data_IF_289943729384
#
_entry.id   IF_289943729384
#
_cell.length_a   1.000
_cell.length_b   1.000
_cell.length_c   1.000
_cell.angle_alpha   90.00
_cell.angle_beta   90.00
_cell.angle_gamma   90.00
#
_symmetry.space_group_name_H-M   'P 1'
#
loop_
_entity.id
_entity.type
_entity.pdbx_description
1 polymer ?
#
# COMPACT_ATOMS: atom_id res chain seq x y z
N UNK A 1 -12.05 -11.43 40.17
CA UNK A 1 -12.92 -10.36 39.08
C UNK A 1 -13.32 -9.09 39.39
N UNK A 2 -13.21 -8.91 41.16
CA UNK A 2 -13.34 -7.46 41.21
C UNK A 2 -12.44 -6.68 40.86
N UNK A 3 -10.77 -6.74 40.63
CA UNK A 3 -10.06 -5.72 40.88
C UNK A 3 -10.01 -5.64 38.71
N UNK A 4 -10.30 -5.86 37.81
CA UNK A 4 -10.25 -5.79 36.89
C UNK A 4 -11.08 -4.87 35.79
N UNK A 5 -12.73 -5.19 36.98
CA UNK A 5 -13.79 -4.23 36.47
C UNK A 5 -13.25 -2.96 37.15
N UNK A 6 -12.59 -2.60 38.06
CA UNK A 6 -12.37 -1.31 38.62
C UNK A 6 -11.01 -0.65 38.38
N UNK A 7 -10.16 -1.36 37.60
CA UNK A 7 -9.21 -1.23 36.65
C UNK A 7 -9.70 -0.87 35.23
N UNK A 8 -10.94 -1.06 34.30
CA UNK A 8 -11.60 -0.92 33.45
C UNK A 8 -12.42 0.74 33.32
N UNK A 9 -12.85 0.11 34.55
CA UNK A 9 -13.54 1.73 35.11
C UNK A 9 -12.96 2.93 35.12
N UNK A 10 -11.35 3.00 35.71
CA UNK A 10 -10.13 4.22 36.07
C UNK A 10 -9.80 4.42 34.51
N UNK A 11 -9.76 3.02 33.76
CA UNK A 11 -9.22 3.73 32.44
C UNK A 11 -10.21 4.24 31.35
N UNK A 12 -11.53 3.94 32.05
CA UNK A 12 -12.37 4.72 31.31
C UNK A 12 -12.52 6.07 31.65
N UNK A 13 -12.21 6.78 32.31
CA UNK A 13 -12.37 7.92 33.07
C UNK A 13 -10.79 8.57 32.71
N UNK A 14 -9.83 7.75 32.26
CA UNK A 14 -8.74 8.07 32.55
C UNK A 14 -8.59 8.45 30.49
N UNK A 15 -9.47 7.82 29.86
CA UNK A 15 -9.74 7.95 28.71
C UNK A 15 -10.25 9.63 28.23
N UNK A 16 -11.65 9.25 28.92
CA UNK A 16 -12.59 10.09 28.81
C UNK A 16 -12.22 11.87 29.03
N UNK A 17 -10.74 11.71 30.24
CA UNK A 17 -10.07 12.98 30.51
C UNK A 17 -8.80 13.26 29.24
N UNK A 18 -8.59 12.29 28.82
CA UNK A 18 -7.45 12.26 28.22
C UNK A 18 -7.20 12.55 26.46
N UNK A 19 -8.46 11.73 26.13
CA UNK A 19 -8.82 11.63 24.75
C UNK A 19 -10.12 12.28 24.29
N UNK A 20 -10.65 12.53 25.29
CA UNK A 20 -12.30 13.30 25.41
C UNK A 20 -13.21 11.87 25.01
N UNK A 21 -14.86 12.21 25.04
CA UNK A 21 -15.87 11.55 25.09
C UNK A 21 -16.48 11.48 24.05
N UNK A 22 -16.35 10.34 23.62
CA UNK A 22 -16.70 9.65 21.88
C UNK A 22 -18.16 9.21 21.81
N UNK A 23 -18.94 9.42 22.73
CA UNK A 23 -20.40 8.37 23.01
C UNK A 23 -21.57 9.89 22.94
N UNK A 24 -21.38 10.88 22.86
CA UNK A 24 -21.89 11.86 23.48
C UNK A 24 -21.86 12.74 22.30
N UNK A 25 -23.44 13.01 21.80
CA UNK A 25 -23.42 13.93 20.76
C UNK A 25 -23.04 15.12 20.99
N UNK A 26 -24.22 15.72 22.29
CA UNK A 26 -23.40 16.99 22.54
C UNK A 26 -22.24 18.10 23.26
N UNK A 27 -21.59 18.59 22.28
CA UNK A 27 -20.56 19.46 22.61
C UNK A 27 -20.27 19.68 23.78
N UNK A 28 -21.29 20.66 24.60
CA UNK A 28 -21.14 21.02 25.93
C UNK A 28 -21.11 19.93 27.06
N UNK A 29 -22.23 18.67 26.73
CA UNK A 29 -22.14 17.52 27.32
C UNK A 29 -20.46 17.21 27.28
N UNK A 30 -19.73 16.72 26.62
CA UNK A 30 -18.66 16.19 26.32
C UNK A 30 -17.84 17.01 27.01
N UNK A 31 -17.66 18.61 27.08
CA UNK A 31 -16.64 19.62 27.31
C UNK A 31 -16.69 18.75 29.04
N UNK A 32 -18.19 19.34 29.81
CA UNK A 32 -18.56 19.00 31.02
C UNK A 32 -17.92 17.82 31.82
N UNK A 33 -18.19 16.32 31.11
CA UNK A 33 -18.08 14.94 31.34
C UNK A 33 -16.32 15.41 31.35
N UNK A 34 -15.30 15.62 30.16
CA UNK A 34 -14.34 15.81 30.04
C UNK A 34 -13.64 16.21 31.26
N UNK A 35 -13.94 17.83 31.78
CA UNK A 35 -13.77 18.60 33.07
C UNK A 35 -14.00 17.74 34.26
N UNK A 36 -15.55 17.15 34.43
CA UNK A 36 -15.71 16.41 35.49
C UNK A 36 -14.91 15.20 35.73
N UNK A 37 -14.27 14.34 34.81
CA UNK A 37 -12.93 13.14 34.45
C UNK A 37 -11.69 13.78 35.01
N UNK A 38 -11.39 14.77 34.53
CA UNK A 38 -10.39 15.44 34.92
C UNK A 38 -10.08 16.00 36.26
N UNK A 39 -11.29 16.21 36.70
CA UNK A 39 -11.23 17.00 38.24
C UNK A 39 -10.78 15.77 39.17
N UNK A 40 -11.76 14.74 38.63
CA UNK A 40 -11.65 13.66 39.88
C UNK A 40 -10.74 12.48 39.83
N UNK A 41 -9.64 12.23 38.78
CA UNK A 41 -8.50 12.33 38.50
C UNK A 41 -7.63 13.02 39.18
N UNK A 42 -7.23 14.30 39.54
CA UNK A 42 -6.56 15.43 39.76
C UNK A 42 -6.36 15.27 41.35
N UNK A 43 -7.71 15.58 41.97
CA UNK A 43 -7.99 15.78 43.39
C UNK A 43 -8.27 14.86 44.14
N UNK A 44 -7.67 14.54 45.13
CA UNK A 44 -7.86 13.45 46.42
C UNK A 44 -8.88 13.64 46.80
N UNK A 45 -9.89 12.18 46.36
CA UNK A 45 -11.54 12.16 46.79
C UNK A 45 -11.58 11.25 47.99
N UNK A 46 -12.74 10.37 48.14
CA UNK A 46 -12.85 9.23 49.05
C UNK A 46 -13.10 8.43 48.13
N UNK A 47 -14.26 8.73 46.96
CA UNK A 47 -14.41 7.85 46.02
C UNK A 47 -13.49 7.66 45.18
N UNK A 48 -12.01 8.48 44.69
CA UNK A 48 -11.41 7.78 44.23
C UNK A 48 -10.15 6.75 45.20
N UNK A 49 -10.47 7.09 46.17
CA UNK A 49 -9.38 6.84 47.54
C UNK A 49 -9.60 4.74 47.22
N UNK A 50 -11.46 4.66 47.12
CA UNK A 50 -12.19 3.37 47.28
C UNK A 50 -11.82 3.47 45.74
N UNK A 51 -11.96 3.38 44.62
CA UNK A 51 -11.42 2.75 43.22
C UNK A 51 -10.54 2.20 43.23
N UNK A 52 -9.08 3.53 43.57
CA UNK A 52 -7.99 2.69 43.44
C UNK A 52 -7.63 1.65 44.34
N UNK A 53 -7.95 1.44 45.44
CA UNK A 53 -8.03 0.56 46.61
C UNK A 53 -8.67 -0.85 45.97
N UNK A 54 -9.53 -0.89 45.69
CA UNK A 54 -9.95 -1.82 44.91
C UNK A 54 -9.26 -2.00 43.54
N UNK A 55 -8.76 -1.82 42.78
CA UNK A 55 -8.22 -1.85 41.60
C UNK A 55 -6.61 -2.15 42.43
N UNK A 56 -6.37 -2.09 43.71
CA UNK A 56 -4.66 -2.65 44.13
C UNK A 56 -4.05 -1.78 43.07
N UNK A 57 -4.09 -0.49 43.26
CA UNK A 57 -3.13 1.28 42.50
C UNK A 57 -3.07 2.29 43.83
N UNK A 58 -2.02 2.82 44.30
CA UNK A 58 -1.77 4.34 44.86
C UNK A 58 -2.44 5.31 44.22
N UNK A 59 -3.46 5.47 45.00
CA UNK A 59 -4.05 6.74 44.64
C UNK A 59 -3.21 8.06 44.54
N UNK A 60 -2.13 8.52 44.77
CA UNK A 60 -1.27 9.15 44.80
C UNK A 60 -0.38 9.51 43.68
N UNK A 61 0.10 7.95 43.43
CA UNK A 61 0.71 8.16 42.09
C UNK A 61 0.17 7.63 41.14
N UNK A 62 -1.18 7.49 40.93
CA UNK A 62 -2.31 7.62 40.08
C UNK A 62 -2.60 9.41 39.69
N UNK A 63 -2.52 9.90 41.36
CA UNK A 63 -3.00 11.46 40.43
C UNK A 63 -1.67 12.28 39.99
N UNK A 64 -0.82 11.96 40.32
CA UNK A 64 0.72 12.77 39.82
C UNK A 64 0.51 11.91 38.61
N UNK A 65 0.54 10.61 38.30
CA UNK A 65 0.69 10.51 36.60
C UNK A 65 -0.34 11.22 36.07
N UNK A 66 -1.51 11.41 36.39
CA UNK A 66 -2.78 11.91 35.64
C UNK A 66 -2.46 13.77 35.44
N UNK A 67 -2.18 14.34 36.33
CA UNK A 67 -1.75 15.52 36.43
C UNK A 67 -0.63 15.81 35.10
N UNK A 68 0.89 15.05 35.06
CA UNK A 68 1.46 14.94 34.40
C UNK A 68 0.97 14.65 32.83
N UNK A 69 -0.29 13.70 32.45
CA UNK A 69 -0.71 13.60 31.69
C UNK A 69 -1.76 14.41 30.85
N UNK A 70 -2.65 15.23 31.56
CA UNK A 70 -3.22 16.01 31.56
C UNK A 70 -2.83 17.54 31.01
N UNK A 71 -1.77 18.22 31.96
CA UNK A 71 -0.89 18.68 31.39
C UNK A 71 -0.31 18.72 29.71
N UNK A 72 -0.09 17.37 29.11
CA UNK A 72 0.45 17.23 28.12
C UNK A 72 -1.16 17.09 26.86
N UNK A 73 -2.19 17.40 27.83
CA UNK A 73 -3.30 16.51 27.32
C UNK A 73 -4.01 18.24 26.52
N UNK A 74 -4.44 18.27 25.09
CA UNK A 74 -5.13 19.34 24.90
C UNK A 74 -6.69 19.52 25.98
N UNK A 75 -6.85 21.04 25.56
CA UNK A 75 -8.21 21.91 26.52
C UNK A 75 -9.42 20.61 26.18
N UNK A 76 -10.43 20.54 26.82
CA UNK A 76 -11.11 19.88 27.07
C UNK A 76 -12.31 20.46 25.69
N UNK A 77 -12.15 21.70 25.46
CA UNK A 77 -12.98 22.14 24.12
C UNK A 77 -12.38 21.90 23.11
N UNK A 78 -11.02 21.84 22.73
CA UNK A 78 -10.67 21.03 21.75
C UNK A 78 -10.93 19.62 21.49
N UNK A 79 -10.98 18.88 22.16
CA UNK A 79 -10.68 17.49 22.62
C UNK A 79 -12.70 17.43 22.12
N UNK A 80 -13.49 18.49 22.16
CA UNK A 80 -14.97 18.53 21.86
C UNK A 80 -15.12 18.32 20.60
N UNK A 81 -14.22 19.33 19.93
CA UNK A 81 -14.38 20.00 18.35
C UNK A 81 -13.69 18.69 17.68
N UNK A 82 -13.10 17.79 18.38
CA UNK A 82 -12.70 16.46 17.58
C UNK A 82 -12.51 15.04 18.11
N UNK A 83 -13.84 14.98 18.45
CA UNK A 83 -14.03 13.22 18.45
C UNK A 83 -13.20 12.06 17.82
N UNK A 84 -12.21 11.18 18.85
CA UNK A 84 -11.92 10.52 18.25
C UNK A 84 -10.37 10.01 17.52
N UNK A 85 -9.69 11.49 17.73
CA UNK A 85 -8.15 11.64 17.77
C UNK A 85 -7.70 11.19 18.74
N UNK A 86 -6.32 10.68 18.31
CA UNK A 86 -6.01 9.64 19.68
C UNK A 86 -4.99 10.92 20.21
N UNK A 87 -4.50 10.61 21.48
CA UNK A 87 -3.45 11.61 22.08
C UNK A 87 -2.61 11.85 21.09
N UNK A 88 -1.65 11.16 20.73
CA UNK A 88 -0.72 10.59 19.45
C UNK A 88 -0.60 11.51 18.72
N UNK A 89 -1.95 11.80 18.26
CA UNK A 89 -1.87 12.76 16.94
C UNK A 89 -2.05 14.37 17.90
N UNK A 90 -2.51 14.82 19.25
CA UNK A 90 -2.12 16.08 19.88
C UNK A 90 -1.01 16.08 20.26
N UNK A 91 -0.44 15.32 21.14
CA UNK A 91 1.26 15.48 21.67
C UNK A 91 2.26 15.32 20.55
N UNK A 92 1.90 14.76 19.56
CA UNK A 92 2.53 14.90 18.28
C UNK A 92 3.07 16.39 18.25
N UNK A 93 4.55 16.37 18.97
CA UNK A 93 5.61 17.52 19.07
C UNK A 93 5.42 18.09 18.16
N UNK A 94 5.38 19.25 17.42
CA UNK A 94 5.00 19.32 16.34
C UNK A 94 6.02 19.25 14.81
N UNK A 95 5.63 18.12 14.33
CA UNK A 95 7.05 17.80 13.56
C UNK A 95 7.55 18.18 12.79
N UNK A 96 9.00 18.19 13.28
CA UNK A 96 9.88 19.21 13.00
C UNK A 96 9.88 19.47 11.28
N UNK A 97 10.02 20.59 10.94
CA UNK A 97 9.22 21.18 9.22
C UNK A 97 9.98 20.03 8.56
N UNK A 98 9.32 19.16 8.08
CA UNK A 98 9.70 18.40 6.41
C UNK A 98 10.76 19.26 6.09
N UNK A 99 12.08 19.36 6.29
CA UNK A 99 13.26 19.84 5.34
C UNK A 99 12.76 19.63 4.38
N UNK A 100 12.37 21.22 3.33
CA UNK A 100 12.00 21.46 2.31
C UNK A 100 12.77 20.34 0.47
N UNK A 101 12.51 19.33 0.22
CA UNK A 101 13.19 18.33 0.02
C UNK A 101 13.79 19.08 -1.71
N UNK A 102 14.99 19.62 -2.01
CA UNK A 102 15.31 20.73 -2.92
C UNK A 102 14.78 19.11 -4.37
N UNK A 103 14.11 20.19 -5.01
CA UNK A 103 13.36 19.07 -6.61
C UNK A 103 15.09 18.70 -7.32
N UNK A 104 14.87 17.54 -7.64
CA UNK A 104 16.02 16.81 -8.73
C UNK A 104 16.77 17.78 -9.61
N UNK A 105 15.95 18.61 -9.89
CA UNK A 105 16.66 19.66 -11.16
C UNK A 105 17.35 20.55 -10.45
N UNK A 106 17.11 20.96 -9.28
CA UNK A 106 18.28 21.89 -8.92
C UNK A 106 19.09 21.40 -7.63
N UNK A 107 19.13 20.00 -7.51
CA UNK A 107 20.00 19.12 -6.72
C UNK A 107 21.55 19.35 -7.63
N UNK A 108 22.41 19.75 -7.09
CA UNK A 108 23.79 19.71 -7.39
C UNK A 108 24.55 18.61 -7.26
N UNK A 109 25.42 18.34 -8.15
CA UNK A 109 26.27 17.15 -8.62
C UNK A 109 27.88 17.50 -8.35
N UNK A 110 28.45 17.01 -8.10
CA UNK A 110 29.78 17.40 -8.33
C UNK A 110 30.83 16.11 -9.14
N UNK A 111 31.16 16.04 -10.06
CA UNK A 111 32.02 15.63 -10.66
C UNK A 111 32.97 16.17 -11.98
N UNK A 112 34.30 15.57 -11.57
CA UNK A 112 35.68 16.38 -12.70
C UNK A 112 35.97 17.88 -11.98
N UNK A 113 35.57 17.78 -10.61
CA UNK A 113 35.79 19.15 -10.18
C UNK A 113 34.80 20.45 -10.61
N UNK A 114 34.12 20.02 -11.34
CA UNK A 114 33.11 20.75 -11.40
C UNK A 114 31.14 20.84 -11.02
N UNK A 115 31.25 21.62 -10.03
CA UNK A 115 29.76 21.58 -9.31
C UNK A 115 28.53 22.49 -10.42
N UNK A 116 27.67 21.40 -10.76
CA UNK A 116 26.37 21.94 -11.41
C UNK A 116 25.23 21.18 -11.05
N UNK A 117 23.95 22.18 -11.39
CA UNK A 117 22.68 21.24 -10.61
C UNK A 117 22.16 20.10 -11.93
N UNK A 118 21.34 19.33 -11.58
CA UNK A 118 21.23 18.21 -12.41
C UNK A 118 20.59 18.41 -13.66
N UNK A 119 19.65 19.76 -13.60
CA UNK A 119 19.41 19.91 -14.81
C UNK A 119 20.33 20.96 -16.18
N UNK A 120 21.41 21.51 -15.58
CA UNK A 120 22.47 21.64 -16.05
C UNK A 120 23.43 20.48 -17.03
N UNK A 121 23.81 19.78 -16.35
CA UNK A 121 24.40 18.28 -16.07
C UNK A 121 23.74 17.57 -17.47
N UNK A 122 22.20 17.55 -17.50
CA UNK A 122 21.12 17.19 -18.50
C UNK A 122 21.54 17.77 -20.01
N UNK A 123 21.01 19.26 -19.38
CA UNK A 123 21.05 20.04 -20.85
C UNK A 123 22.47 19.90 -21.63
N UNK A 124 23.87 20.19 -21.05
CA UNK A 124 25.31 19.44 -21.63
C UNK A 124 24.83 18.20 -22.24
N UNK A 125 24.48 17.42 -21.52
CA UNK A 125 25.41 15.68 -21.90
C UNK A 125 23.94 15.27 -22.68
N UNK A 126 22.77 16.18 -23.22
CA UNK A 126 21.34 15.34 -23.84
C UNK A 126 20.99 14.57 -22.85
N UNK A 127 21.29 13.96 -21.82
CA UNK A 127 19.89 13.07 -21.37
C UNK A 127 18.88 14.16 -20.63
N UNK A 128 17.53 12.87 -20.72
CA UNK A 128 16.75 13.72 -19.54
C UNK A 128 16.57 13.40 -18.83
N UNK A 129 15.97 14.32 -17.95
CA UNK A 129 16.38 14.43 -16.26
C UNK A 129 15.50 13.29 -15.81
N UNK A 130 14.82 12.87 -16.18
CA UNK A 130 14.04 11.56 -15.74
C UNK A 130 14.95 10.42 -15.68
N UNK A 131 15.40 9.99 -16.86
CA UNK A 131 16.64 8.98 -16.93
C UNK A 131 17.58 9.30 -15.93
N UNK A 132 18.22 10.72 -16.04
CA UNK A 132 18.97 10.92 -14.77
C UNK A 132 18.52 10.49 -13.29
N UNK A 133 17.41 11.07 -13.16
CA UNK A 133 16.89 10.73 -11.86
C UNK A 133 16.40 9.42 -11.16
N UNK A 134 16.47 8.65 -12.35
CA UNK A 134 16.28 7.73 -12.47
C UNK A 134 17.70 6.56 -11.73
N UNK A 135 18.43 6.99 -12.93
CA UNK A 135 19.86 6.55 -12.60
C UNK A 135 20.21 6.87 -10.97
N UNK A 136 20.16 7.99 -10.47
CA UNK A 136 20.53 8.50 -9.13
C UNK A 136 19.78 7.17 -8.03
N UNK A 137 18.31 7.39 -8.45
CA UNK A 137 17.86 6.45 -7.49
C UNK A 137 17.82 5.18 -7.50
N UNK A 138 18.77 4.72 -8.52
CA UNK A 138 19.22 3.20 -8.47
C UNK A 138 20.58 3.51 -8.14
N UNK A 139 21.09 4.00 -7.28
CA UNK A 139 22.38 4.46 -6.73
C UNK A 139 23.62 4.19 -7.87
N UNK A 140 23.05 4.67 -8.95
CA UNK A 140 24.47 4.88 -9.90
C UNK A 140 25.47 6.00 -9.56
N UNK A 141 26.36 6.10 -9.69
CA UNK A 141 27.18 7.22 -9.66
C UNK A 141 26.84 8.49 -10.49
N UNK A 142 27.09 9.54 -10.22
CA UNK A 142 26.23 10.72 -10.24
C UNK A 142 27.16 11.17 -12.22
N UNK A 143 28.32 11.00 -11.68
CA UNK A 143 29.34 10.63 -13.27
C UNK A 143 28.55 10.04 -14.53
N UNK A 144 28.25 8.78 -13.90
CA UNK A 144 27.40 7.59 -15.04
C UNK A 144 26.33 7.77 -15.50
N UNK A 145 25.52 8.47 -14.36
CA UNK A 145 24.12 8.79 -14.68
C UNK A 145 24.36 9.85 -15.46
N UNK A 146 25.21 11.24 -15.62
CA UNK A 146 24.81 12.20 -16.48
C UNK A 146 25.95 12.01 -17.63
N UNK A 147 26.91 11.06 -18.11
CA UNK A 147 27.70 10.93 -19.01
C UNK A 147 26.86 9.78 -20.13
N UNK A 148 26.15 8.76 -19.77
CA UNK A 148 26.13 7.30 -20.88
C UNK A 148 25.04 7.59 -21.58
N UNK A 149 25.22 8.33 -22.81
CA UNK A 149 23.56 8.44 -23.49
C UNK A 149 22.84 7.06 -23.61
N UNK A 150 21.75 7.55 -24.44
CA UNK A 150 21.18 6.70 -24.39
C UNK A 150 21.28 5.73 -25.22
N UNK A 151 21.88 5.95 -26.48
CA UNK A 151 22.51 5.07 -27.25
C UNK A 151 23.66 4.27 -26.68
N UNK A 152 24.78 4.56 -26.01
CA UNK A 152 25.19 3.86 -25.39
C UNK A 152 25.28 3.18 -24.40
N UNK A 153 24.02 3.46 -23.45
CA UNK A 153 23.20 2.55 -22.91
C UNK A 153 22.76 1.27 -23.33
N UNK A 154 21.92 1.73 -24.50
CA UNK A 154 21.35 0.61 -25.52
C UNK A 154 21.94 -0.23 -25.51
N UNK A 155 23.30 0.34 -25.92
CA UNK A 155 24.59 -0.70 -26.98
C UNK A 155 24.92 -1.26 -26.12
N UNK A 156 25.33 -1.14 -24.72
CA UNK A 156 25.97 -1.43 -23.43
C UNK A 156 24.40 -3.14 -23.12
N UNK A 157 23.45 -2.68 -23.04
CA UNK A 157 22.82 -3.62 -22.80
C UNK A 157 22.19 -4.74 -23.66
N UNK A 158 22.09 -4.07 -25.17
CA UNK A 158 22.65 -5.08 -26.16
C UNK A 158 23.70 -5.98 -26.18
N UNK A 159 24.92 -5.41 -25.77
CA UNK A 159 26.49 -5.86 -26.00
C UNK A 159 26.41 -7.29 -24.65
N UNK A 160 25.43 -6.49 -23.62
CA UNK A 160 25.65 -7.63 -22.65
C UNK A 160 24.52 -8.71 -22.74
N UNK A 161 23.42 -8.36 -23.31
CA UNK A 161 22.25 -9.87 -24.12
C UNK A 161 23.15 -9.97 -24.98
N UNK A 162 23.76 -9.78 -25.63
CA UNK A 162 24.93 -10.78 -26.80
C UNK A 162 25.85 -11.63 -25.94
N UNK A 163 26.25 -10.97 -24.83
CA UNK A 163 27.26 -11.97 -23.80
C UNK A 163 26.38 -13.42 -23.29
N UNK A 164 25.09 -12.67 -22.43
CA UNK A 164 24.37 -13.66 -21.67
C UNK A 164 23.64 -14.70 -22.85
N UNK A 165 23.84 -14.47 -23.77
CA UNK A 165 23.17 -15.84 -24.81
C UNK A 165 23.83 -15.55 -26.08
N UNK A 166 24.87 -16.84 -26.23
CA UNK A 166 25.80 -17.23 -26.72
C UNK A 166 25.24 -17.62 -28.44
N UNK A 167 24.57 -16.63 -29.18
CA UNK A 167 23.86 -17.11 -30.11
C UNK A 167 24.22 -16.24 -31.30
N UNK A 168 24.57 -17.00 -32.56
CA UNK A 168 24.98 -16.23 -34.16
C UNK A 168 24.23 -15.87 -34.94
N UNK A 169 23.74 -14.29 -35.07
CA UNK A 169 22.81 -13.76 -36.32
C UNK A 169 22.37 -14.34 -37.07
N UNK A 170 23.53 -14.86 -37.48
CA UNK A 170 22.89 -15.97 -39.06
C UNK A 170 21.61 -17.03 -38.24
N UNK A 171 22.16 -17.46 -37.21
CA UNK A 171 21.16 -18.65 -36.55
C UNK A 171 19.78 -18.00 -36.61
N UNK A 172 19.44 -17.22 -35.98
CA UNK A 172 18.64 -16.03 -35.77
C UNK A 172 17.44 -15.81 -36.76
N UNK A 173 18.00 -15.66 -37.88
CA UNK A 173 17.91 -14.85 -39.37
C UNK A 173 17.13 -16.37 -40.07
N UNK A 174 17.84 -17.45 -40.14
CA UNK A 174 17.35 -19.07 -40.08
C UNK A 174 16.13 -19.06 -40.04
N UNK A 175 15.95 -19.19 -38.70
CA UNK A 175 14.97 -19.73 -38.13
C UNK A 175 13.63 -18.92 -37.66
N UNK A 176 13.85 -17.38 -38.36
CA UNK A 176 13.15 -16.40 -39.02
C UNK A 176 12.20 -16.64 -40.22
N UNK A 177 13.03 -17.75 -40.53
CA UNK A 177 12.73 -17.64 -42.35
C UNK A 177 12.23 -19.17 -42.70
N UNK A 178 12.28 -20.05 -41.22
CA UNK A 178 11.47 -20.96 -41.16
C UNK A 178 9.93 -20.76 -40.29
N UNK A 179 9.58 -19.49 -40.23
CA UNK A 179 8.72 -19.36 -39.57
C UNK A 179 8.52 -18.72 -37.63
N UNK A 180 9.10 -18.88 -37.06
CA UNK A 180 9.34 -18.44 -36.11
C UNK A 180 9.41 -16.72 -35.91
N UNK A 181 8.58 -16.67 -34.43
CA UNK A 181 8.49 -14.85 -34.66
C UNK A 181 10.42 -14.34 -33.60
N UNK A 182 10.54 -13.65 -34.48
CA UNK A 182 11.78 -12.66 -33.90
C UNK A 182 11.97 -12.83 -32.17
N UNK A 183 11.06 -12.99 -31.36
CA UNK A 183 11.05 -12.96 -30.12
C UNK A 183 11.40 -14.08 -29.05
N UNK A 184 10.70 -15.14 -30.10
CA UNK A 184 10.98 -16.87 -29.67
C UNK A 184 12.53 -17.47 -30.17
N UNK A 185 13.21 -16.53 -31.38
CA UNK A 185 14.54 -16.86 -31.67
C UNK A 185 15.66 -16.47 -31.09
N UNK A 186 14.68 -15.69 -29.90
CA UNK A 186 16.12 -15.09 -29.17
C UNK A 186 16.15 -15.69 -27.21
N UNK A 187 15.31 -16.70 -27.09
CA UNK A 187 15.07 -17.19 -25.58
C UNK A 187 14.40 -18.86 -25.65
N UNK A 188 14.71 -19.38 -26.45
CA UNK A 188 15.25 -20.76 -26.84
C UNK A 188 13.94 -21.70 -26.51
N UNK A 189 12.64 -21.46 -26.36
CA UNK A 189 11.54 -22.25 -25.85
C UNK A 189 10.34 -21.84 -27.25
N UNK A 190 10.09 -22.84 -28.04
CA UNK A 190 8.94 -22.70 -28.58
C UNK A 190 7.39 -22.70 -27.92
N UNK A 191 7.13 -21.29 -28.21
CA UNK A 191 5.40 -21.08 -27.54
C UNK A 191 4.67 -21.36 -29.40
N UNK A 192 4.53 -22.83 -29.69
CA UNK A 192 3.49 -22.58 -30.72
C UNK A 192 2.56 -21.85 -30.72
N UNK A 193 1.97 -21.13 -32.11
CA UNK A 193 0.62 -20.31 -31.68
C UNK A 193 -0.25 -21.37 -32.07
N UNK A 194 -1.51 -21.16 -31.45
CA UNK A 194 -2.84 -22.00 -31.05
C UNK A 194 -2.44 -23.07 -30.63
N UNK A 195 -2.62 -22.84 -29.24
CA UNK A 195 -3.30 -23.90 -28.40
C UNK A 195 -4.63 -24.36 -28.90
N UNK A 196 -4.81 -25.82 -29.20
CA UNK A 196 -6.16 -26.22 -29.37
C UNK A 196 -6.80 -25.64 -28.43
N UNK A 197 -8.13 -25.41 -28.48
CA UNK A 197 -8.83 -25.08 -27.13
C UNK A 197 -9.64 -25.73 -26.60
N UNK A 198 -9.21 -25.75 -25.53
CA UNK A 198 -9.43 -27.30 -24.61
C UNK A 198 -11.20 -27.34 -24.67
N UNK A 199 -11.30 -29.18 -25.17
CA UNK A 199 -12.95 -29.12 -25.61
C UNK A 199 -13.62 -30.03 -23.87
N UNK A 200 -14.47 -29.46 -24.27
CA UNK A 200 -15.36 -29.85 -22.79
C UNK A 200 -16.03 -30.86 -23.70
N UNK A 201 -16.69 -32.04 -22.81
CA UNK A 201 -17.03 -32.51 -23.16
C UNK A 201 -18.74 -32.73 -22.47
N UNK A 202 -20.00 -32.79 -22.93
CA UNK A 202 -21.36 -32.81 -22.66
C UNK A 202 -22.58 -32.98 -23.63
N UNK A 203 -23.04 -34.28 -22.71
CA UNK A 203 -24.39 -34.68 -24.00
C UNK A 203 -23.91 -35.34 -25.29
N UNK A 204 -22.86 -35.96 -25.23
CA UNK A 204 -22.27 -36.40 -26.30
C UNK A 204 -21.17 -35.59 -27.18
N UNK A 205 -21.13 -34.64 -27.15
CA UNK A 205 -20.42 -33.57 -27.85
C UNK A 205 -19.65 -32.39 -27.00
N UNK A 206 -18.22 -32.59 -28.01
CA UNK A 206 -16.44 -31.86 -27.19
C UNK A 206 -16.97 -30.45 -27.92
N UNK A 207 -17.23 -29.87 -27.35
CA UNK A 207 -16.92 -28.28 -27.74
C UNK A 207 -15.92 -27.73 -26.84
N UNK A 208 -15.85 -26.49 -27.61
CA UNK A 208 -14.42 -25.64 -26.96
C UNK A 208 -15.37 -24.40 -25.59
N UNK A 209 -15.33 -24.00 -24.98
CA UNK A 209 -15.58 -23.25 -23.99
C UNK A 209 -16.17 -21.63 -24.56
N UNK A 210 -16.06 -21.56 -25.60
CA UNK A 210 -16.70 -20.34 -26.99
C UNK A 210 -17.99 -20.98 -27.42
N UNK A 211 -17.76 -22.16 -27.91
CA UNK A 211 -19.15 -22.72 -28.32
C UNK A 211 -20.20 -22.79 -27.71
N UNK A 212 -19.79 -23.56 -26.61
CA UNK A 212 -20.71 -23.62 -25.24
C UNK A 212 -21.38 -22.72 -24.63
N UNK A 213 -20.07 -21.17 -25.07
CA UNK A 213 -21.06 -19.93 -23.97
C UNK A 213 -21.78 -19.56 -25.40
N UNK A 214 -22.10 -19.57 -26.40
CA UNK A 214 -23.28 -19.55 -27.10
C UNK A 214 -24.50 -20.28 -27.37
N UNK A 215 -23.96 -21.82 -27.36
CA UNK A 215 -25.17 -22.46 -26.82
C UNK A 215 -26.59 -22.54 -25.88
N UNK A 216 -25.38 -22.21 -24.81
CA UNK A 216 -26.01 -22.04 -23.32
C UNK A 216 -26.08 -20.59 -23.06
N UNK A 217 -26.08 -19.61 -23.87
CA UNK A 217 -25.70 -18.19 -23.47
C UNK A 217 -25.61 -17.67 -22.07
N UNK A 218 -24.70 -18.70 -21.84
CA UNK A 218 -23.55 -18.19 -20.17
C UNK A 218 -22.45 -17.81 -20.91
N UNK A 219 -21.95 -16.66 -19.79
CA UNK A 219 -20.43 -15.94 -20.56
C UNK A 219 -19.49 -17.10 -20.44
N UNK A 220 -18.29 -17.23 -21.67
CA UNK A 220 -17.20 -17.98 -21.48
C UNK A 220 -16.39 -17.99 -20.27
N UNK A 221 -16.25 -16.98 -19.66
CA UNK A 221 -15.20 -16.31 -17.85
C UNK A 221 -16.05 -16.96 -17.07
N UNK A 222 -17.16 -16.95 -17.31
CA UNK A 222 -18.22 -17.52 -15.85
C UNK A 222 -18.51 -18.53 -16.11
N UNK A 223 -18.34 -20.06 -17.18
CA UNK A 223 -18.36 -21.62 -17.22
C UNK A 223 -17.00 -21.25 -16.46
N UNK A 224 -15.90 -20.45 -16.88
CA UNK A 224 -14.33 -20.99 -16.92
C UNK A 224 -14.27 -20.83 -15.02
N UNK A 225 -14.82 -19.85 -14.58
CA UNK A 225 -14.84 -19.59 -13.11
C UNK A 225 -15.55 -20.50 -11.99
N UNK A 226 -16.63 -20.99 -12.66
CA UNK A 226 -17.14 -22.17 -11.82
C UNK A 226 -16.56 -23.26 -12.16
N UNK A 227 -15.65 -24.14 -13.06
CA UNK A 227 -15.24 -24.90 -13.52
C UNK A 227 -13.87 -24.49 -12.03
N UNK A 228 -12.98 -23.60 -12.26
CA UNK A 228 -11.67 -23.50 -12.06
C UNK A 228 -11.52 -22.81 -10.28
N UNK A 229 -12.80 -22.16 -10.12
CA UNK A 229 -12.67 -21.46 -9.02
C UNK A 229 -13.61 -21.94 -8.11
N UNK A 230 -14.82 -22.26 -8.47
CA UNK A 230 -15.75 -23.05 -8.02
C UNK A 230 -15.58 -24.49 -7.64
N UNK A 231 -14.42 -24.88 -8.06
CA UNK A 231 -14.94 -26.55 -8.28
C UNK A 231 -15.85 -27.25 -8.95
N UNK A 232 -16.59 -26.86 -9.57
CA UNK A 232 -17.94 -26.84 -10.09
C UNK A 232 -17.84 -28.09 -11.39
N UNK A 233 -18.08 -29.42 -11.67
CA UNK A 233 -18.22 -30.43 -13.03
C UNK A 233 -18.63 -29.38 -13.99
N UNK A 234 -18.25 -29.79 -15.28
CA UNK A 234 -18.51 -29.02 -16.45
C UNK A 234 -20.09 -28.76 -16.56
N UNK A 235 -21.00 -30.24 -16.65
CA UNK A 235 -22.27 -30.47 -16.43
C UNK A 235 -22.90 -29.76 -15.34
N UNK A 236 -22.52 -29.31 -14.15
CA UNK A 236 -23.02 -28.59 -13.17
C UNK A 236 -22.83 -27.06 -13.52
N UNK A 237 -21.64 -26.84 -14.26
CA UNK A 237 -21.41 -25.35 -14.80
C UNK A 237 -22.22 -24.21 -15.70
N UNK A 238 -23.01 -25.47 -16.73
CA UNK A 238 -24.05 -25.11 -17.63
C UNK A 238 -25.57 -25.31 -16.99
N UNK A 239 -25.55 -26.19 -16.39
CA UNK A 239 -27.00 -26.01 -16.13
C UNK A 239 -27.51 -25.10 -14.89
N UNK A 240 -26.37 -24.30 -14.38
CA UNK A 240 -26.78 -23.78 -13.15
C UNK A 240 -27.11 -22.27 -13.68
N UNK A 241 -28.67 -21.91 -13.66
CA UNK A 241 -28.88 -20.41 -14.13
C UNK A 241 -28.09 -19.30 -13.47
N UNK A 242 -27.65 -18.62 -14.19
CA UNK A 242 -27.01 -17.43 -14.00
C UNK A 242 -28.08 -16.52 -13.26
N UNK A 243 -27.95 -16.26 -12.13
CA UNK A 243 -28.45 -14.79 -11.27
C UNK A 243 -28.80 -14.17 -11.72
N UNK A 244 -29.64 -13.51 -11.84
CA UNK A 244 -29.78 -11.77 -12.74
C UNK A 244 -28.97 -11.01 -11.77
N UNK A 245 -27.80 -10.27 -12.29
CA UNK A 245 -26.97 -9.92 -11.94
C UNK A 245 -25.78 -9.72 -12.31
N UNK A 246 -25.67 -9.38 -13.93
CA UNK A 246 -24.35 -8.74 -14.43
C UNK A 246 -24.29 -8.85 -15.59
N UNK A 247 -24.95 -8.58 -16.47
CA UNK A 247 -24.68 -7.36 -17.82
C UNK A 247 -23.39 -6.63 -17.39
N UNK A 248 -22.02 -7.10 -18.17
CA UNK A 248 -21.44 -5.82 -18.78
C UNK A 248 -20.81 -5.79 -20.26
N UNK A 249 -20.93 -5.04 -21.04
CA UNK A 249 -20.79 -4.65 -22.01
C UNK A 249 -18.77 -5.02 -22.61
#
# INVERSE_FOLDING_TARGET
MSRELWQAVLLRTVADAVLGVSQESNRDTRIRICEEARRYLTSPSRDLSEVCALADMDMNAVIEKMRNQIAQAPTPKELADNPGRSIATFTKAAAKPKQKRIPFPDRQFTFDGITRTAADWCARTGIALQTAQWRINQSWAPERAFTLTAEDARAEHRASARRSFNMNSAEISARIKEGLRRSAAMNGAPHKRGTEPTLYQYDGEARSLAEWSEITGIGKNTIYKRITVQGMTFAQAIETPVGKGQKTA
#
